data_IF_539724074115
#
_entry.id   IF_539724074115
#
_cell.length_a   1.000
_cell.length_b   1.000
_cell.length_c   1.000
_cell.angle_alpha   90.00
_cell.angle_beta   90.00
_cell.angle_gamma   90.00
#
_symmetry.space_group_name_H-M   'P 1'
#
loop_
_entity.id
_entity.type
_entity.pdbx_description
1 polymer ?
#
# COMPACT_ATOMS: atom_id res chain seq x y z
N UNK A 1 29.92 -34.14 -39.01
CA UNK A 1 29.32 -34.47 -38.14
C UNK A 1 29.74 -33.38 -36.57
N UNK A 2 28.56 -32.36 -36.56
CA UNK A 2 29.16 -31.29 -35.65
C UNK A 2 28.40 -30.91 -34.57
N UNK A 3 28.48 -31.24 -33.83
CA UNK A 3 28.34 -31.13 -32.16
C UNK A 3 28.01 -29.91 -31.85
N UNK A 4 26.38 -29.51 -31.35
CA UNK A 4 26.05 -27.83 -31.01
C UNK A 4 25.76 -27.91 -29.69
N UNK A 5 26.53 -27.77 -28.47
CA UNK A 5 26.61 -27.45 -27.35
C UNK A 5 25.23 -25.99 -27.18
N UNK A 6 24.22 -26.37 -26.38
CA UNK A 6 23.62 -24.69 -26.29
C UNK A 6 23.68 -24.93 -24.66
N UNK A 7 23.82 -23.55 -24.69
CA UNK A 7 24.69 -22.61 -23.46
C UNK A 7 23.38 -22.60 -22.62
N UNK A 8 22.86 -22.95 -21.35
CA UNK A 8 21.64 -23.21 -20.48
C UNK A 8 22.23 -22.24 -19.66
N UNK A 9 21.68 -20.65 -20.16
CA UNK A 9 22.32 -19.72 -19.35
C UNK A 9 21.49 -18.34 -19.80
N UNK A 10 20.58 -18.42 -19.73
CA UNK A 10 19.79 -16.98 -19.51
C UNK A 10 17.60 -17.74 -19.47
N UNK A 11 17.41 -17.64 -18.04
CA UNK A 11 16.42 -17.79 -17.58
C UNK A 11 16.04 -17.26 -15.92
N UNK A 12 16.62 -15.68 -15.88
CA UNK A 12 16.52 -15.41 -14.40
C UNK A 12 16.02 -13.92 -14.82
N UNK A 13 15.55 -13.53 -15.85
CA UNK A 13 15.44 -12.13 -16.16
C UNK A 13 13.92 -11.48 -16.03
N UNK A 14 13.28 -12.57 -15.98
CA UNK A 14 11.42 -12.27 -16.09
C UNK A 14 10.72 -12.56 -15.30
N UNK A 15 11.23 -12.17 -13.71
CA UNK A 15 10.36 -12.13 -12.59
C UNK A 15 9.94 -10.90 -12.08
N UNK A 16 10.94 -10.07 -12.44
CA UNK A 16 10.64 -8.72 -11.66
C UNK A 16 9.96 -7.75 -12.23
N UNK A 17 8.90 -8.23 -13.08
CA UNK A 17 7.82 -7.24 -14.26
C UNK A 17 6.11 -7.52 -13.09
N UNK A 18 5.84 -7.66 -11.80
CA UNK A 18 4.58 -7.50 -11.63
C UNK A 18 4.54 -7.27 -9.98
N UNK A 19 4.34 -6.08 -10.00
CA UNK A 19 4.30 -5.23 -8.44
C UNK A 19 3.42 -3.93 -8.94
N UNK A 20 2.65 -4.21 -10.07
CA UNK A 20 1.81 -2.63 -10.68
C UNK A 20 0.31 -3.20 -10.89
N UNK A 21 -0.46 -4.18 -10.37
CA UNK A 21 -1.93 -4.32 -10.59
C UNK A 21 -2.47 -5.03 -9.07
N UNK A 22 -2.53 -4.93 -8.05
CA UNK A 22 -2.92 -4.93 -7.10
C UNK A 22 -3.08 -2.94 -6.34
N UNK A 23 -4.08 -2.46 -7.54
CA UNK A 23 -4.36 -1.42 -6.29
C UNK A 23 -5.63 -1.47 -5.18
N UNK A 24 -4.55 -1.65 -4.02
CA UNK A 24 -5.42 -2.27 -2.77
C UNK A 24 -6.50 -1.30 -2.85
N UNK A 25 -7.51 -2.02 -2.14
CA UNK A 25 -9.22 -0.78 -1.76
C UNK A 25 -8.25 -0.26 -0.14
N UNK A 26 -7.68 0.68 -0.93
CA UNK A 26 -8.15 1.62 0.30
C UNK A 26 -8.97 1.89 1.54
N UNK A 27 -10.29 1.13 0.80
CA UNK A 27 -11.48 1.25 1.87
C UNK A 27 -12.05 2.62 2.40
N UNK A 28 -11.89 3.46 0.98
CA UNK A 28 -12.71 4.67 1.03
C UNK A 28 -11.75 5.71 1.56
N UNK A 29 -10.11 5.95 1.67
CA UNK A 29 -9.56 6.30 2.67
C UNK A 29 -9.48 8.35 2.17
N UNK A 30 -9.26 7.91 0.73
CA UNK A 30 -9.34 9.23 0.29
C UNK A 30 -11.10 9.76 0.57
N UNK A 31 -11.81 9.60 0.84
CA UNK A 31 -13.27 10.06 1.09
C UNK A 31 -13.32 10.81 2.83
N UNK A 32 -11.97 10.34 3.56
CA UNK A 32 -11.85 10.85 4.73
C UNK A 32 -10.94 11.79 4.68
N UNK A 33 -10.61 12.17 3.87
CA UNK A 33 -9.67 13.25 3.52
C UNK A 33 -10.03 14.43 3.07
N UNK A 34 -10.30 15.80 3.49
CA UNK A 34 -10.93 17.44 2.73
C UNK A 34 -10.98 16.95 1.19
N UNK A 35 -9.72 16.79 0.56
CA UNK A 35 -9.06 17.20 -0.62
C UNK A 35 -8.91 15.84 -1.13
N UNK A 36 -9.27 14.66 -0.58
CA UNK A 36 -8.84 13.16 -1.34
C UNK A 36 -7.59 12.44 -0.92
N UNK A 37 -6.49 14.16 -0.81
CA UNK A 37 -4.75 13.91 -0.97
C UNK A 37 -4.51 14.03 0.94
N UNK A 38 -3.24 13.14 0.79
CA UNK A 38 -2.53 13.46 2.05
C UNK A 38 -0.93 13.83 1.63
N UNK A 39 -0.98 15.31 1.91
CA UNK A 39 0.56 15.90 1.53
C UNK A 39 0.74 15.36 -0.07
N UNK A 40 0.07 15.45 -0.98
CA UNK A 40 -0.43 15.44 -2.60
C UNK A 40 0.09 13.72 -2.12
N UNK A 41 -0.06 13.02 -1.33
CA UNK A 41 0.08 10.99 -1.35
C UNK A 41 -1.31 10.62 -1.29
N UNK A 42 -1.67 10.43 -2.46
CA UNK A 42 -2.95 9.23 -2.76
C UNK A 42 -3.01 8.09 -1.44
N UNK A 43 -3.92 7.58 -0.66
CA UNK A 43 -4.31 6.78 -0.11
C UNK A 43 -4.19 5.39 -0.29
N UNK A 44 -4.00 5.13 -1.73
CA UNK A 44 -3.94 4.09 -2.30
C UNK A 44 -2.50 3.78 -2.25
N UNK A 45 -1.00 4.60 -2.89
CA UNK A 45 0.34 4.69 -2.74
C UNK A 45 0.60 4.87 -0.92
N UNK A 46 0.89 3.85 -0.47
CA UNK A 46 1.32 3.08 0.73
C UNK A 46 2.92 3.90 1.02
N UNK A 47 3.38 4.13 -0.45
CA UNK A 47 5.06 4.12 -0.38
C UNK A 47 5.34 5.71 -0.51
N UNK A 48 4.02 6.53 -1.31
CA UNK A 48 4.35 7.89 -0.84
C UNK A 48 4.00 8.13 0.21
N UNK A 49 2.88 7.50 1.11
CA UNK A 49 2.41 7.48 2.36
C UNK A 49 3.68 7.70 3.16
N UNK A 50 4.28 6.17 3.20
CA UNK A 50 5.42 5.74 4.25
C UNK A 50 6.83 6.39 4.35
N UNK A 51 6.95 7.39 2.72
CA UNK A 51 8.24 7.67 2.72
C UNK A 51 8.13 9.25 3.57
N UNK A 52 7.16 9.74 3.88
CA UNK A 52 6.90 10.76 4.64
C UNK A 52 8.23 10.93 6.51
N UNK A 53 7.95 11.61 6.83
CA UNK A 53 8.49 11.99 8.02
C UNK A 53 7.62 11.11 9.28
N UNK A 54 7.85 10.15 10.55
CA UNK A 54 6.97 9.78 11.26
C UNK A 54 5.81 9.95 11.71
N UNK A 55 6.10 11.78 11.99
CA UNK A 55 4.90 12.87 12.76
C UNK A 55 3.78 13.12 11.80
N UNK A 56 4.18 12.91 10.40
CA UNK A 56 2.95 12.85 9.01
C UNK A 56 2.34 11.54 9.04
N UNK A 57 2.70 10.57 9.27
CA UNK A 57 2.68 8.62 9.02
C UNK A 57 1.88 9.41 10.48
N UNK A 58 1.82 9.74 11.62
CA UNK A 58 1.05 9.08 12.67
C UNK A 58 0.04 10.56 12.45
N UNK A 59 -0.05 11.42 11.87
CA UNK A 59 -1.10 12.84 11.42
C UNK A 59 -2.09 12.00 10.34
N UNK A 60 -1.53 11.12 9.57
CA UNK A 60 -2.31 10.61 8.32
C UNK A 60 -3.30 9.48 9.16
N UNK A 61 -2.66 8.29 9.90
CA UNK A 61 -3.80 7.46 10.66
C UNK A 61 -4.73 7.97 11.70
N UNK A 62 -4.20 9.05 12.48
CA UNK A 62 -5.26 9.79 12.77
C UNK A 62 -6.17 10.30 12.51
N UNK A 63 -5.99 10.88 10.98
CA UNK A 63 -6.80 11.75 9.86
C UNK A 63 -7.96 10.60 9.82
N UNK A 64 -7.38 8.89 9.06
CA UNK A 64 -8.22 8.38 8.29
C UNK A 64 -8.91 7.73 9.32
N UNK A 65 -8.28 6.80 10.22
CA UNK A 65 -8.89 5.84 11.13
C UNK A 65 -10.33 5.97 12.03
N UNK A 66 -10.44 7.41 12.35
CA UNK A 66 -11.66 7.40 13.10
C UNK A 66 -13.12 6.98 11.64
N UNK A 67 -13.09 7.83 10.62
CA UNK A 67 -13.57 7.98 9.49
C UNK A 67 -13.60 6.10 8.96
N UNK A 68 -12.58 5.35 8.55
CA UNK A 68 -12.17 3.92 8.26
C UNK A 68 -13.21 3.18 9.38
N UNK A 69 -13.35 3.58 10.93
CA UNK A 69 -13.42 2.58 11.08
C UNK A 69 -15.23 2.38 11.53
N UNK A 70 -15.51 3.91 10.85
CA UNK A 70 -17.66 4.18 11.33
C UNK A 70 -18.01 3.06 10.45
N UNK A 71 -19.16 2.86 10.76
CA UNK A 71 -20.54 2.32 10.10
C UNK A 71 -21.07 2.62 9.25
N UNK A 72 -20.68 3.22 8.41
CA UNK A 72 -20.80 4.10 7.15
C UNK A 72 -20.01 3.98 5.90
N UNK A 73 -18.39 3.46 6.50
CA UNK A 73 -17.45 2.38 5.67
C UNK A 73 -17.97 1.58 5.08
N UNK A 74 -19.14 0.60 6.03
CA UNK A 74 -19.40 -0.38 5.63
C UNK A 74 -20.26 -0.99 4.78
N UNK A 75 -20.44 0.88 3.91
CA UNK A 75 -21.13 0.20 3.07
C UNK A 75 -20.53 -0.15 1.25
N UNK A 76 -19.09 0.59 1.41
CA UNK A 76 -18.04 0.99 0.70
C UNK A 76 -16.74 -0.01 0.83
N UNK A 77 -16.58 -0.41 2.08
CA UNK A 77 -15.16 -1.73 2.34
C UNK A 77 -16.19 -2.68 2.94
N UNK A 78 -15.49 -3.61 3.11
CA UNK A 78 -15.62 -5.15 3.82
C UNK A 78 -14.70 -4.82 4.99
N UNK A 79 -15.16 -5.39 6.64
CA UNK A 79 -13.74 -5.65 7.46
C UNK A 79 -12.77 -6.45 7.04
N UNK A 80 -12.96 -7.63 6.08
CA UNK A 80 -11.46 -8.16 5.49
C UNK A 80 -10.66 -7.20 4.65
N UNK A 81 -11.66 -6.51 3.89
CA UNK A 81 -10.50 -5.46 3.13
C UNK A 81 -10.15 -3.98 3.55
N UNK A 82 -11.05 -3.72 4.96
CA UNK A 82 -10.03 -2.92 5.90
C UNK A 82 -9.12 -3.83 6.77
N UNK A 83 -8.69 -4.65 6.98
CA UNK A 83 -7.85 -5.07 7.63
C UNK A 83 -6.36 -5.10 7.22
N UNK A 84 -6.91 -5.88 5.78
CA UNK A 84 -5.72 -5.83 5.04
C UNK A 84 -5.01 -4.93 4.49
N UNK A 85 -5.82 -3.55 4.28
CA UNK A 85 -5.42 -2.36 4.56
C UNK A 85 -4.62 -1.44 5.13
N UNK A 86 -5.14 -2.16 6.89
CA UNK A 86 -4.01 -1.78 7.61
C UNK A 86 -2.72 -2.80 7.91
N UNK A 87 -2.78 -3.86 7.69
CA UNK A 87 -1.69 -4.33 7.26
C UNK A 87 -0.62 -4.09 6.59
N UNK A 88 -1.27 -3.67 5.32
CA UNK A 88 -0.38 -3.76 4.33
C UNK A 88 0.38 -2.22 4.65
N UNK A 89 -0.78 -1.30 5.10
CA UNK A 89 0.23 0.05 5.02
C UNK A 89 0.75 -0.15 6.43
N UNK A 90 0.53 -0.78 7.86
CA UNK A 90 2.03 -1.34 8.39
C UNK A 90 3.28 -1.59 7.69
N UNK A 91 3.54 -3.05 7.25
CA UNK A 91 4.31 -3.57 6.72
C UNK A 91 4.78 -2.75 5.48
N UNK A 92 4.35 -1.46 4.97
CA UNK A 92 4.85 -0.81 4.11
C UNK A 92 5.83 0.14 4.57
N UNK A 93 4.92 0.61 5.85
CA UNK A 93 5.84 1.59 6.53
C UNK A 93 6.79 1.13 7.58
N UNK A 94 6.96 -0.33 8.42
CA UNK A 94 8.10 -1.01 8.77
C UNK A 94 8.91 -1.15 7.47
N UNK A 95 8.78 -1.44 6.49
CA UNK A 95 9.80 -1.57 5.64
C UNK A 95 10.93 0.24 5.34
N UNK A 96 10.20 0.92 5.69
CA UNK A 96 10.65 2.72 5.29
C UNK A 96 11.69 3.05 6.80
N UNK A 97 10.60 1.99 8.11
CA UNK A 97 12.11 2.25 9.22
C UNK A 97 10.41 3.37 10.03
N UNK A 98 9.34 3.84 9.66
CA UNK A 98 8.26 4.26 10.30
C UNK A 98 7.20 2.88 11.57
N UNK A 99 7.29 3.41 12.41
CA UNK A 99 5.89 2.71 13.17
C UNK A 99 4.58 3.46 12.82
N UNK A 100 4.21 2.28 12.83
CA UNK A 100 2.04 2.49 12.73
C UNK A 100 1.45 1.85 14.01
N UNK A 101 0.77 2.65 14.41
CA UNK A 101 0.10 2.97 15.73
C UNK A 101 -1.25 3.12 14.64
N UNK A 102 -2.23 1.77 14.75
CA UNK A 102 -3.53 1.86 14.12
C UNK A 102 -4.40 2.44 15.28
#
# INVERSE_FOLDING_TARGET
MKTRTISATLMAAFLLESLDAYKLPSCGAANCLPDGLFYTCDPSDLKCLCTQPQNRVDEYVRAVKPCLESEERKASCTDGALFQYKDLLVTVCESEGKSVQW
#
